data_IF_682317167375
#
_entry.id   IF_682317167375
#
_cell.length_a   1.000
_cell.length_b   1.000
_cell.length_c   1.000
_cell.angle_alpha   90.00
_cell.angle_beta   90.00
_cell.angle_gamma   90.00
#
_symmetry.space_group_name_H-M   'P 1'
#
loop_
_entity.id
_entity.type
_entity.pdbx_description
1 polymer ?
#
# COMPACT_ATOMS: atom_id res chain seq x y z
N UNK A 1 7.44 4.97 -25.57
CA UNK A 1 9.12 4.51 -25.06
C UNK A 1 8.14 2.90 -24.99
N UNK A 2 9.21 2.16 -25.12
CA UNK A 2 9.15 0.47 -24.88
C UNK A 2 8.32 0.51 -23.45
N UNK A 3 7.56 -0.23 -23.04
CA UNK A 3 7.43 -0.35 -21.44
C UNK A 3 8.43 -0.76 -20.79
N UNK A 4 9.71 -1.48 -21.01
CA UNK A 4 11.01 -2.29 -20.49
C UNK A 4 11.67 -0.82 -20.04
N UNK A 5 11.80 0.05 -21.01
CA UNK A 5 12.76 1.15 -21.48
C UNK A 5 12.00 2.35 -19.83
N UNK A 6 11.01 2.31 -19.52
CA UNK A 6 9.89 3.06 -18.83
C UNK A 6 10.61 2.65 -17.52
N UNK A 7 10.66 1.32 -17.64
CA UNK A 7 10.31 0.62 -16.12
C UNK A 7 11.79 0.47 -15.80
N UNK A 8 12.73 0.98 -16.56
CA UNK A 8 14.47 1.11 -16.31
C UNK A 8 14.50 2.43 -15.92
N UNK A 9 14.26 3.85 -16.86
CA UNK A 9 14.28 4.36 -15.80
C UNK A 9 13.35 5.28 -14.82
N UNK A 10 12.54 4.60 -14.30
CA UNK A 10 11.74 4.32 -13.08
C UNK A 10 12.39 4.00 -11.99
N UNK A 11 13.71 3.43 -12.38
CA UNK A 11 14.67 2.10 -11.40
C UNK A 11 13.61 1.58 -10.68
N UNK A 12 12.60 0.46 -11.64
CA UNK A 12 11.68 -0.44 -11.08
C UNK A 12 12.29 -1.95 -11.74
N UNK A 13 13.03 -2.32 -12.27
CA UNK A 13 13.83 -2.98 -12.60
C UNK A 13 14.93 -3.68 -11.86
N UNK A 14 14.85 -4.68 -11.03
CA UNK A 14 16.18 -5.58 -9.89
C UNK A 14 16.61 -6.48 -10.87
N UNK A 15 16.08 -7.62 -11.42
CA UNK A 15 16.23 -8.54 -11.83
C UNK A 15 15.23 -9.27 -13.34
N UNK A 16 16.01 -9.38 -14.02
CA UNK A 16 15.36 -10.03 -15.49
C UNK A 16 16.08 -11.10 -15.64
N UNK A 17 15.43 -11.98 -16.10
CA UNK A 17 15.86 -13.28 -17.19
C UNK A 17 16.63 -13.08 -18.15
N UNK A 18 16.22 -12.33 -19.41
CA UNK A 18 17.11 -11.89 -20.98
C UNK A 18 16.24 -10.92 -20.87
N UNK A 19 17.20 -9.83 -21.28
CA UNK A 19 16.92 -8.36 -21.29
C UNK A 19 16.31 -7.83 -22.64
N UNK A 20 17.61 -8.75 -23.49
CA UNK A 20 17.14 -8.11 -25.30
C UNK A 20 15.77 -8.96 -25.54
N UNK A 21 15.74 -10.36 -25.20
CA UNK A 21 14.30 -10.77 -25.41
C UNK A 21 13.27 -10.30 -24.94
N UNK A 22 13.23 -9.97 -23.72
CA UNK A 22 12.37 -9.59 -23.46
C UNK A 22 11.50 -7.89 -23.84
N UNK A 23 12.93 -6.90 -24.07
CA UNK A 23 12.61 -5.94 -24.61
C UNK A 23 12.30 -6.21 -26.15
N UNK A 24 12.68 -6.74 -26.79
CA UNK A 24 12.39 -7.27 -28.39
C UNK A 24 10.84 -7.73 -28.46
N UNK A 25 10.68 -9.07 -27.59
CA UNK A 25 9.17 -9.05 -27.46
C UNK A 25 8.06 -8.26 -27.27
N UNK A 26 8.16 -7.44 -25.87
CA UNK A 26 7.17 -6.45 -25.92
C UNK A 26 6.96 -5.24 -26.71
N UNK A 27 8.10 -5.11 -27.91
CA UNK A 27 7.88 -3.86 -28.72
C UNK A 27 7.19 -4.55 -29.86
N UNK A 28 7.31 -5.91 -29.93
CA UNK A 28 7.08 -6.29 -31.25
C UNK A 28 5.20 -6.98 -31.17
N UNK A 29 5.57 -7.17 -29.83
CA UNK A 29 3.61 -8.39 -29.90
C UNK A 29 3.14 -7.70 -28.44
N UNK A 30 1.97 -7.28 -28.17
CA UNK A 30 1.46 -7.59 -27.13
C UNK A 30 1.05 -8.88 -26.03
N UNK A 31 2.22 -9.10 -25.12
CA UNK A 31 1.82 -10.09 -23.97
C UNK A 31 1.22 -10.15 -22.76
N UNK A 32 0.69 -11.15 -22.77
CA UNK A 32 0.11 -11.67 -20.95
C UNK A 32 1.24 -12.24 -20.38
N UNK A 33 0.81 -11.21 -19.27
CA UNK A 33 1.91 -11.26 -17.87
C UNK A 33 0.70 -11.30 -16.73
N UNK A 34 1.82 -12.07 -15.78
CA UNK A 34 0.93 -12.01 -14.25
C UNK A 34 1.97 -11.46 -13.06
N UNK A 35 1.28 -10.92 -11.88
CA UNK A 35 1.25 -11.14 -10.57
C UNK A 35 0.54 -11.59 -9.61
N UNK A 36 1.43 -12.60 -8.77
CA UNK A 36 0.85 -13.32 -7.75
C UNK A 36 0.63 -12.33 -6.26
N UNK A 37 -0.64 -12.53 -5.86
CA UNK A 37 -0.61 -12.03 -4.31
C UNK A 37 -1.86 -12.99 -3.94
N UNK A 38 -1.11 -13.67 -2.26
CA UNK A 38 -1.37 -14.26 -1.05
C UNK A 38 -2.43 -13.91 -0.72
N UNK A 39 -4.24 -14.16 -0.39
CA UNK A 39 -4.57 -13.64 1.05
C UNK A 39 -4.61 -13.68 2.47
N UNK A 40 -3.23 -13.25 2.88
CA UNK A 40 -2.63 -12.89 3.99
C UNK A 40 -3.73 -11.89 5.10
N UNK A 41 -4.32 -11.31 4.25
CA UNK A 41 -5.49 -10.11 5.09
C UNK A 41 -6.18 -9.68 3.66
N UNK A 42 -7.56 -9.20 4.14
CA UNK A 42 -9.14 -8.38 3.88
C UNK A 42 -8.19 -7.18 2.82
N UNK A 43 -7.22 -7.13 2.98
CA UNK A 43 -6.59 -5.58 2.62
C UNK A 43 -5.35 -5.33 2.12
N UNK A 44 -4.90 -4.82 0.85
CA UNK A 44 -3.59 -4.38 0.86
C UNK A 44 -3.21 -3.51 1.20
N UNK A 45 -2.10 -3.24 1.61
CA UNK A 45 -1.67 -1.86 1.92
C UNK A 45 -0.43 -1.35 0.74
N UNK A 46 -0.21 -0.55 0.68
CA UNK A 46 0.97 0.34 -0.49
C UNK A 46 2.08 -0.61 -0.77
N UNK A 47 2.65 -1.14 0.13
CA UNK A 47 4.04 -2.42 -0.38
C UNK A 47 3.23 -2.98 -1.11
N UNK A 48 2.03 -3.92 -1.12
CA UNK A 48 1.64 -4.28 -2.25
C UNK A 48 1.29 -3.67 -3.54
N UNK A 49 1.47 -2.08 -3.44
CA UNK A 49 0.83 -1.59 -4.48
C UNK A 49 1.64 -1.60 -5.89
N UNK A 50 3.04 -1.88 -5.15
CA UNK A 50 4.57 -1.46 -6.09
C UNK A 50 4.07 -2.40 -7.14
N UNK A 51 4.30 -3.83 -7.32
CA UNK A 51 4.43 -4.52 -8.77
C UNK A 51 2.92 -4.60 -9.11
N UNK A 52 1.70 -4.04 -8.65
CA UNK A 52 0.21 -4.40 -9.13
C UNK A 52 0.87 -2.12 -10.09
N UNK A 53 1.09 -0.94 -9.59
CA UNK A 53 1.93 -0.18 -10.28
C UNK A 53 2.11 -0.45 -11.67
N UNK A 54 3.52 -1.39 -11.70
CA UNK A 54 3.98 -2.06 -13.06
C UNK A 54 2.95 -2.61 -13.62
N UNK A 55 2.41 -3.56 -13.30
CA UNK A 55 1.11 -4.58 -13.74
C UNK A 55 0.46 -3.60 -14.64
N UNK A 56 0.36 -2.30 -14.24
CA UNK A 56 -0.72 -1.16 -14.54
C UNK A 56 -0.44 -0.53 -15.69
N UNK A 57 1.18 -0.28 -16.00
CA UNK A 57 1.83 0.44 -16.91
C UNK A 57 2.25 -0.25 -17.99
N UNK A 58 2.39 -1.85 -17.46
CA UNK A 58 2.03 -3.04 -19.05
C UNK A 58 0.37 -3.28 -19.81
N UNK A 59 -0.65 -2.71 -18.81
CA UNK A 59 -2.07 -2.70 -19.26
C UNK A 59 -1.70 -1.11 -19.74
N UNK A 60 -1.07 0.01 -19.54
CA UNK A 60 -1.44 1.06 -20.16
C UNK A 60 -0.77 1.33 -21.28
N UNK A 61 0.46 0.57 -21.49
CA UNK A 61 1.15 -0.06 -22.93
C UNK A 61 0.88 -1.26 -23.78
N UNK A 62 -0.61 -1.53 -23.57
CA UNK A 62 -1.60 -2.12 -24.51
C UNK A 62 -1.01 -3.80 -24.28
N UNK A 63 -0.72 -4.25 -23.30
CA UNK A 63 -0.22 -5.60 -22.99
C UNK A 63 -1.58 -6.41 -22.13
N UNK A 64 -1.27 -7.41 -21.52
CA UNK A 64 -2.54 -8.02 -21.09
C UNK A 64 -2.37 -8.52 -19.65
N UNK A 65 -2.41 -7.75 -18.45
CA UNK A 65 -2.10 -8.30 -17.23
C UNK A 65 -3.33 -9.13 -16.81
N UNK A 66 -2.19 -10.35 -16.13
CA UNK A 66 -3.54 -11.37 -15.07
C UNK A 66 -2.87 -11.23 -13.58
N UNK A 67 -4.36 -11.17 -12.63
CA UNK A 67 -3.71 -11.04 -11.23
C UNK A 67 -4.73 -12.30 -10.79
N UNK A 68 -3.04 -13.19 -10.05
CA UNK A 68 -3.44 -13.92 -9.63
C UNK A 68 -3.72 -13.99 -7.68
N UNK A 69 -4.52 -14.49 -7.54
CA UNK A 69 -4.93 -14.40 -6.12
C UNK A 69 -4.76 -15.70 -5.49
N UNK A 70 -3.89 -16.19 -4.76
CA UNK A 70 -3.57 -17.33 -3.91
C UNK A 70 -4.61 -18.00 -3.35
N UNK A 71 -5.62 -18.32 -3.30
CA UNK A 71 -6.46 -18.65 -2.62
C UNK A 71 -5.90 -20.35 -2.56
N UNK A 72 -5.18 -21.17 -3.02
CA UNK A 72 -4.57 -22.62 -2.95
C UNK A 72 -3.14 -22.16 -2.06
N UNK A 73 -2.19 -21.27 -2.60
CA UNK A 73 -0.80 -21.10 -1.97
C UNK A 73 -0.88 -20.08 -0.25
N UNK A 74 -2.00 -19.56 -0.60
CA UNK A 74 -2.59 -18.82 0.65
C UNK A 74 -2.32 -20.13 1.75
N UNK A 75 -3.11 -20.74 1.97
CA UNK A 75 -3.34 -21.98 2.81
C UNK A 75 -2.02 -22.95 2.76
N UNK A 76 -0.55 -22.08 1.93
CA UNK A 76 0.54 -22.71 2.95
C UNK A 76 1.14 -22.21 3.36
N UNK A 77 1.43 -20.81 2.34
CA UNK A 77 2.10 -19.79 3.10
C UNK A 77 3.59 -19.53 2.80
N UNK A 78 4.17 -18.54 1.68
CA UNK A 78 5.35 -18.11 1.27
C UNK A 78 6.30 -17.84 2.21
N UNK A 79 7.33 -18.73 2.10
CA UNK A 79 8.71 -18.78 2.91
C UNK A 79 9.48 -17.25 2.20
N UNK A 80 8.78 -16.65 1.65
CA UNK A 80 10.12 -16.01 0.92
C UNK A 80 10.20 -14.47 1.62
N UNK A 81 11.10 -13.76 2.09
CA UNK A 81 11.74 -12.55 2.94
C UNK A 81 11.01 -12.68 4.33
N UNK A 82 10.88 -13.72 4.79
CA UNK A 82 10.60 -14.24 6.37
C UNK A 82 11.51 -14.72 6.96
N UNK A 83 11.97 -15.14 8.46
CA UNK A 83 13.04 -15.67 9.13
C UNK A 83 11.95 -16.62 10.04
N UNK A 84 10.52 -16.64 10.03
CA UNK A 84 9.38 -17.58 10.91
C UNK A 84 8.22 -17.99 10.03
N UNK A 85 8.15 -19.28 10.16
CA UNK A 85 6.78 -20.04 9.52
C UNK A 85 5.62 -19.26 9.75
N UNK A 86 4.74 -19.07 8.81
CA UNK A 86 3.31 -18.44 8.86
C UNK A 86 2.59 -19.35 9.81
N UNK A 87 1.39 -18.39 9.87
CA UNK A 87 0.15 -19.20 11.11
C UNK A 87 -0.57 -19.57 10.03
N UNK A 88 -1.19 -20.74 9.57
CA UNK A 88 -2.07 -21.01 8.77
C UNK A 88 -3.51 -20.64 8.81
N UNK A 89 -4.15 -19.60 7.84
CA UNK A 89 -5.68 -19.69 7.67
C UNK A 89 -6.23 -20.50 7.61
N UNK A 90 -7.91 -20.41 8.47
CA UNK A 90 -8.84 -21.11 8.09
C UNK A 90 -9.24 -20.69 6.47
N UNK A 91 -9.45 -22.28 5.77
CA UNK A 91 -10.11 -21.91 4.50
C UNK A 91 -11.65 -20.61 4.15
N UNK A 92 -12.39 -20.57 5.16
CA UNK A 92 -13.25 -19.34 5.00
C UNK A 92 -12.44 -18.10 4.97
N UNK A 93 -11.26 -17.73 5.85
CA UNK A 93 -10.52 -16.71 6.24
C UNK A 93 -10.06 -16.45 4.93
N UNK A 94 -9.22 -16.84 3.96
CA UNK A 94 -8.78 -17.34 2.89
C UNK A 94 -9.88 -16.81 1.73
N UNK A 95 -10.84 -17.39 1.62
CA UNK A 95 -11.99 -17.28 1.04
C UNK A 95 -12.25 -15.88 0.99
N UNK A 96 -12.68 -15.51 2.16
CA UNK A 96 -12.86 -13.76 2.22
C UNK A 96 -11.87 -12.83 1.87
N UNK A 97 -10.86 -13.09 2.33
CA UNK A 97 -9.44 -12.06 1.50
C UNK A 97 -9.44 -12.43 0.20
N UNK A 98 -9.62 -13.32 -0.29
CA UNK A 98 -9.69 -13.51 -1.86
C UNK A 98 -10.74 -13.30 -2.22
N UNK A 99 -12.03 -12.60 -1.74
CA UNK A 99 -13.05 -11.87 -2.14
C UNK A 99 -12.34 -10.14 -2.27
N UNK A 100 -12.18 -9.90 -1.39
CA UNK A 100 -11.67 -8.35 -0.38
C UNK A 100 -10.61 -8.12 -1.20
N UNK A 101 -9.76 -8.76 -1.73
CA UNK A 101 -8.37 -8.47 -2.89
C UNK A 101 -9.29 -8.51 -3.80
N UNK A 102 -9.72 -9.44 -4.92
CA UNK A 102 -10.28 -9.16 -5.93
C UNK A 102 -10.86 -8.40 -5.86
N UNK A 103 -11.74 -7.82 -5.08
CA UNK A 103 -13.10 -6.40 -5.42
C UNK A 103 -11.54 -5.10 -5.52
N UNK A 104 -10.46 -4.61 -4.33
CA UNK A 104 -9.76 -4.53 -4.24
C UNK A 104 -8.40 -3.93 -6.30
N UNK A 105 -8.64 -5.03 -6.65
CA UNK A 105 -7.49 -5.32 -8.04
C UNK A 105 -8.49 -5.07 -8.79
N UNK A 106 -10.28 -5.14 -8.75
CA UNK A 106 -10.56 -4.75 -9.90
C UNK A 106 -11.38 -3.11 -9.63
N UNK A 107 -11.46 -2.44 -8.79
CA UNK A 107 -10.84 -0.74 -8.68
C UNK A 107 -10.12 -0.63 -9.23
N UNK A 108 -8.76 -0.84 -8.51
CA UNK A 108 -7.43 -0.55 -9.55
C UNK A 108 -7.02 -0.08 -10.44
N UNK A 109 -7.70 -1.52 -11.45
CA UNK A 109 -7.54 -1.57 -13.09
C UNK A 109 -8.32 -0.86 -13.47
N UNK A 110 -9.72 -0.51 -12.96
CA UNK A 110 -10.90 -0.27 -13.67
C UNK A 110 -11.98 -0.94 -14.26
N UNK A 111 -12.90 -0.05 -14.52
CA UNK A 111 -14.15 -1.50 -14.14
C UNK A 111 -14.21 -2.13 -16.15
N UNK A 112 -13.81 -1.20 -16.65
CA UNK A 112 -13.52 -1.23 -17.91
C UNK A 112 -12.14 -1.69 -18.85
N UNK A 113 -11.86 -2.05 -18.30
CA UNK A 113 -9.69 -2.57 -18.38
C UNK A 113 -9.98 -3.78 -18.22
N UNK A 114 -9.04 -4.37 -19.45
CA UNK A 114 -8.96 -5.64 -19.98
C UNK A 114 -7.87 -6.16 -18.65
N UNK A 115 -8.05 -6.55 -17.10
CA UNK A 115 -7.85 -7.15 -16.26
C UNK A 115 -8.06 -8.79 -16.21
N UNK A 116 -7.54 -9.84 -16.01
CA UNK A 116 -8.12 -10.94 -15.68
C UNK A 116 -7.68 -11.43 -14.42
N UNK A 117 -8.55 -11.58 -13.44
CA UNK A 117 -8.54 -12.04 -12.25
C UNK A 117 -8.48 -14.02 -12.44
N UNK A 118 -7.53 -14.54 -11.57
CA UNK A 118 -7.16 -16.31 -11.53
C UNK A 118 -7.42 -16.33 -10.19
N UNK A 119 -7.60 -17.69 -9.50
CA UNK A 119 -7.41 -18.42 -8.72
C UNK A 119 -6.45 -19.43 -8.42
N UNK A 120 -5.41 -19.63 -7.84
CA UNK A 120 -4.74 -20.99 -7.77
C UNK A 120 -5.23 -22.16 -7.35
N UNK A 121 -6.09 -21.70 -6.51
CA UNK A 121 -7.10 -22.62 -5.95
C UNK A 121 -7.80 -23.76 -7.06
N UNK A 122 -8.14 -23.20 -8.38
CA UNK A 122 -9.10 -23.82 -9.12
C UNK A 122 -8.13 -24.54 -9.86
N UNK A 123 -6.88 -24.60 -9.58
CA UNK A 123 -6.07 -26.05 -10.33
C UNK A 123 -5.15 -26.96 -9.14
N UNK A 124 -4.86 -26.20 -8.24
CA UNK A 124 -3.96 -26.84 -7.38
C UNK A 124 -5.15 -27.63 -6.47
N UNK A 125 -6.14 -27.37 -6.18
CA UNK A 125 -7.04 -28.59 -5.27
C UNK A 125 -7.46 -29.55 -6.35
N UNK A 126 -7.43 -29.36 -7.31
CA UNK A 126 -7.22 -30.70 -8.24
C UNK A 126 -6.60 -31.88 -8.69
N UNK A 127 -5.36 -30.90 -8.24
CA UNK A 127 -3.64 -31.85 -8.36
C UNK A 127 -3.90 -32.93 -7.17
N UNK A 128 -3.77 -34.22 -7.70
CA UNK A 128 -3.42 -34.90 -7.46
C UNK A 128 -2.11 -35.48 -6.28
N UNK A 129 -1.99 -35.83 -4.88
CA UNK A 129 -0.60 -36.03 -4.10
C UNK A 129 0.58 -36.79 -5.47
N UNK A 130 0.06 -37.90 -6.10
CA UNK A 130 0.52 -38.71 -6.85
C UNK A 130 1.11 -38.05 -8.17
N UNK A 131 -0.01 -37.30 -8.66
CA UNK A 131 0.42 -36.53 -10.13
C UNK A 131 1.24 -35.51 -9.67
N UNK A 132 1.01 -34.84 -8.55
CA UNK A 132 2.51 -33.56 -7.90
C UNK A 132 3.63 -34.05 -7.77
N UNK A 133 3.59 -35.51 -7.40
CA UNK A 133 4.93 -35.87 -6.91
C UNK A 133 5.47 -36.39 -8.24
N UNK A 134 5.01 -37.23 -9.22
CA UNK A 134 5.50 -38.11 -10.63
C UNK A 134 5.36 -36.70 -11.63
N UNK A 135 4.63 -36.07 -11.76
CA UNK A 135 4.46 -35.09 -13.21
C UNK A 135 5.25 -33.64 -12.76
N UNK A 136 5.28 -33.33 -11.22
CA UNK A 136 6.25 -31.73 -11.45
C UNK A 136 7.10 -32.03 -10.37
N UNK A 137 6.93 -33.08 -9.32
CA UNK A 137 8.13 -33.40 -8.30
C UNK A 137 9.50 -33.78 -8.88
N UNK A 138 9.24 -34.46 -9.78
CA UNK A 138 10.97 -34.89 -10.54
C UNK A 138 11.25 -34.21 -11.13
N UNK A 139 10.82 -32.88 -11.82
CA UNK A 139 11.55 -31.39 -12.42
C UNK A 139 12.18 -30.88 -11.19
N UNK A 140 12.29 -31.18 -9.84
CA UNK A 140 12.98 -30.52 -9.22
C UNK A 140 14.06 -31.28 -8.44
N UNK A 141 15.61 -30.47 -8.24
CA UNK A 141 16.00 -30.49 -8.12
C UNK A 141 16.39 -30.51 -6.24
N UNK A 142 16.02 -31.47 -5.40
CA UNK A 142 16.30 -30.99 -3.94
C UNK A 142 17.56 -29.78 -3.55
N UNK A 143 18.51 -30.51 -3.99
CA UNK A 143 19.84 -29.56 -4.23
C UNK A 143 19.36 -27.93 -4.61
N UNK A 144 19.26 -28.06 -6.19
CA UNK A 144 19.17 -26.70 -6.15
C UNK A 144 18.03 -25.80 -5.48
N UNK A 145 17.02 -26.75 -4.66
CA UNK A 145 15.60 -26.02 -3.61
C UNK A 145 16.65 -25.50 -2.97
N UNK A 146 17.36 -26.15 -1.85
CA UNK A 146 18.03 -25.86 -0.89
C UNK A 146 19.03 -24.79 -0.81
N UNK A 147 19.63 -24.41 -2.01
CA UNK A 147 20.56 -23.35 -2.24
C UNK A 147 20.25 -22.05 -2.60
N UNK A 148 18.75 -22.32 -2.89
CA UNK A 148 18.09 -20.93 -3.01
C UNK A 148 18.28 -20.02 -1.82
N UNK A 149 18.37 -19.00 -1.89
CA UNK A 149 18.39 -17.90 -0.42
C UNK A 149 16.79 -18.29 0.36
N UNK A 150 15.74 -18.02 -0.25
CA UNK A 150 14.53 -18.45 0.23
C UNK A 150 14.85 -19.52 1.53
N UNK A 151 15.22 -20.20 0.76
CA UNK A 151 15.67 -21.50 1.65
C UNK A 151 16.54 -21.53 2.63
N UNK A 152 17.67 -21.12 1.50
CA UNK A 152 19.30 -21.25 2.74
C UNK A 152 19.54 -20.57 4.06
N UNK A 153 18.74 -19.37 3.76
CA UNK A 153 18.44 -18.36 5.19
C UNK A 153 17.48 -19.36 6.41
N UNK A 154 16.94 -20.35 5.78
CA UNK A 154 15.89 -20.56 7.06
C UNK A 154 16.86 -22.27 7.75
N UNK A 155 17.36 -22.52 6.64
CA UNK A 155 17.94 -23.71 7.19
C UNK A 155 18.14 -24.23 8.66
N UNK A 156 18.92 -23.08 9.09
CA UNK A 156 19.69 -23.12 10.38
C UNK A 156 17.99 -22.96 11.61
N UNK A 157 17.05 -22.03 11.15
CA UNK A 157 16.15 -21.75 12.03
C UNK A 157 15.12 -22.49 11.63
N UNK A 158 15.41 -24.28 11.27
CA UNK A 158 13.97 -24.59 10.16
C UNK A 158 13.37 -24.21 8.95
N UNK A 159 12.72 -24.84 8.25
CA UNK A 159 11.98 -24.70 7.53
C UNK A 159 10.85 -26.08 7.68
N UNK A 160 9.60 -25.68 7.44
CA UNK A 160 8.94 -26.93 7.17
C UNK A 160 8.81 -27.69 5.83
N UNK A 161 8.37 -28.53 5.77
CA UNK A 161 7.97 -29.29 4.22
C UNK A 161 7.42 -28.63 3.59
N UNK A 162 5.55 -28.17 3.97
CA UNK A 162 4.85 -27.38 3.81
C UNK A 162 5.34 -26.34 2.54
N UNK A 163 6.14 -25.36 4.16
CA UNK A 163 6.88 -23.96 3.16
C UNK A 163 7.48 -24.29 2.36
N UNK A 164 8.88 -25.35 2.24
CA UNK A 164 9.74 -25.69 1.44
C UNK A 164 9.02 -25.91 -0.02
N UNK A 165 8.14 -26.95 0.22
CA UNK A 165 6.73 -26.99 -1.30
C UNK A 165 6.80 -25.75 -2.03
N UNK A 166 6.27 -24.60 -1.49
CA UNK A 166 5.75 -23.49 -1.94
C UNK A 166 6.78 -23.12 -3.20
N UNK A 167 7.53 -23.02 -3.62
CA UNK A 167 8.33 -23.04 -5.05
C UNK A 167 7.76 -23.75 -5.89
N UNK A 168 7.36 -25.02 -5.52
CA UNK A 168 7.33 -26.11 -6.67
C UNK A 168 5.93 -25.16 -7.14
N UNK A 169 4.56 -24.96 -6.06
CA UNK A 169 3.48 -25.02 -6.27
C UNK A 169 3.32 -23.19 -7.02
N UNK A 170 4.00 -22.54 -7.29
CA UNK A 170 3.79 -21.62 -7.85
C UNK A 170 4.50 -21.49 -8.97
N UNK A 171 5.63 -22.11 -9.32
CA UNK A 171 6.24 -22.94 -10.47
C UNK A 171 4.56 -23.60 -11.26
N UNK A 172 3.98 -24.33 -10.32
CA UNK A 172 2.85 -24.62 -11.24
C UNK A 172 2.10 -23.35 -11.69
N UNK A 173 1.67 -23.12 -10.93
CA UNK A 173 1.03 -21.55 -11.64
C UNK A 173 1.70 -20.83 -12.94
N UNK A 174 2.88 -20.80 -12.89
CA UNK A 174 3.45 -20.15 -13.93
C UNK A 174 3.00 -21.36 -15.28
N UNK A 175 3.70 -22.55 -14.87
CA UNK A 175 3.24 -23.61 -16.10
C UNK A 175 1.58 -23.48 -16.60
N UNK A 176 0.79 -23.34 -15.57
CA UNK A 176 -0.09 -23.64 -15.53
C UNK A 176 -0.78 -22.29 -16.81
N UNK A 177 -0.39 -21.22 -16.02
CA UNK A 177 -1.32 -19.96 -17.19
C UNK A 177 -0.07 -19.61 -18.00
N UNK A 178 0.70 -19.93 -18.15
CA UNK A 178 1.39 -20.32 -19.69
C UNK A 178 0.45 -20.94 -20.72
N UNK A 179 -0.01 -22.36 -20.28
CA UNK A 179 -0.08 -23.36 -21.28
C UNK A 179 -1.76 -23.01 -21.30
N UNK A 180 -2.73 -22.36 -20.42
CA UNK A 180 -3.89 -22.00 -20.22
C UNK A 180 -4.37 -21.01 -21.31
N UNK A 181 -3.17 -19.67 -20.54
CA UNK A 181 -3.12 -18.28 -20.92
C UNK A 181 -2.07 -17.92 -21.76
N UNK A 182 -1.88 -18.45 -22.34
CA UNK A 182 -0.19 -18.02 -22.78
C UNK A 182 0.96 -16.84 -22.03
N UNK A 183 0.88 -17.08 -21.11
CA UNK A 183 1.16 -15.96 -20.07
C UNK A 183 2.89 -16.09 -20.25
N UNK A 184 3.74 -15.12 -20.61
CA UNK A 184 5.24 -15.10 -21.33
C UNK A 184 5.90 -14.19 -20.19
N UNK A 185 5.17 -13.64 -19.22
CA UNK A 185 6.37 -12.65 -17.88
C UNK A 185 5.58 -12.81 -17.05
N UNK A 186 6.38 -13.13 -15.53
CA UNK A 186 5.89 -13.07 -14.17
C UNK A 186 7.13 -11.89 -13.65
N UNK A 187 5.86 -11.68 -13.00
CA UNK A 187 6.42 -9.85 -12.68
C UNK A 187 6.19 -10.06 -10.75
N UNK A 188 7.77 -9.87 -10.07
CA UNK A 188 7.31 -10.15 -8.44
C UNK A 188 8.25 -8.79 -7.79
N UNK A 189 8.41 -9.35 -6.48
CA UNK A 189 9.19 -8.15 -5.51
C UNK A 189 10.55 -9.06 -5.68
N UNK A 190 11.46 -8.32 -5.07
CA UNK A 190 12.93 -9.16 -5.16
C UNK A 190 13.43 -10.50 -4.63
N UNK A 191 12.35 -10.17 -3.57
CA UNK A 191 11.86 -11.69 -2.72
C UNK A 191 11.81 -12.92 -3.43
N UNK A 192 10.96 -12.17 -4.65
CA UNK A 192 10.02 -13.80 -5.38
C UNK A 192 11.10 -14.34 -6.52
N UNK A 193 12.51 -13.77 -6.98
CA UNK A 193 13.15 -14.02 -7.82
C UNK A 193 13.77 -15.58 -7.92
N UNK A 194 13.99 -15.96 -7.33
CA UNK A 194 14.05 -17.67 -6.35
C UNK A 194 12.71 -18.39 -6.98
N UNK A 195 11.65 -17.71 -6.68
CA UNK A 195 10.56 -18.95 -7.14
C UNK A 195 9.93 -18.61 -8.79
N UNK A 196 10.44 -17.34 -8.87
CA UNK A 196 10.06 -16.58 -10.14
C UNK A 196 10.67 -17.88 -11.18
N UNK A 197 12.00 -17.87 -11.48
CA UNK A 197 12.96 -18.58 -11.82
C UNK A 197 12.88 -20.16 -11.99
N UNK A 198 12.37 -20.81 -10.49
CA UNK A 198 12.14 -21.89 -10.33
C UNK A 198 10.79 -22.27 -11.42
N UNK A 199 9.94 -20.96 -11.85
CA UNK A 199 8.40 -21.49 -12.72
C UNK A 199 9.16 -21.36 -13.94
N UNK A 200 10.12 -20.62 -14.31
CA UNK A 200 10.55 -20.60 -15.73
C UNK A 200 11.25 -22.02 -15.88
N UNK A 201 12.22 -23.05 -15.43
CA UNK A 201 13.05 -24.14 -15.18
C UNK A 201 11.77 -24.78 -15.69
N UNK A 202 10.38 -25.21 -14.80
CA UNK A 202 9.58 -26.05 -14.88
C UNK A 202 9.13 -25.65 -16.22
N UNK A 203 8.78 -24.60 -16.76
CA UNK A 203 8.42 -24.42 -18.33
C UNK A 203 9.36 -24.96 -19.31
N UNK A 204 10.54 -24.28 -18.96
CA UNK A 204 11.50 -24.91 -20.20
C UNK A 204 11.42 -26.90 -20.07
N UNK A 205 12.07 -27.18 -18.61
CA UNK A 205 12.50 -28.82 -18.99
C UNK A 205 10.55 -29.51 -19.48
N UNK A 206 9.28 -28.98 -19.49
CA UNK A 206 7.86 -29.87 -19.97
C UNK A 206 7.81 -28.97 -21.07
N UNK A 207 8.33 -28.02 -21.67
CA UNK A 207 8.00 -27.19 -23.29
C UNK A 207 9.21 -27.77 -24.43
N UNK A 208 10.54 -26.93 -23.89
CA UNK A 208 11.72 -27.15 -24.38
C UNK A 208 12.60 -25.60 -23.97
N UNK A 209 13.56 -25.77 -24.11
CA UNK A 209 14.55 -24.50 -23.56
C UNK A 209 14.43 -23.45 -24.73
N UNK A 210 13.39 -23.57 -25.72
CA UNK A 210 12.94 -22.54 -26.50
C UNK A 210 11.62 -21.68 -25.77
N UNK A 211 11.10 -22.24 -25.32
CA UNK A 211 10.26 -21.61 -24.34
C UNK A 211 10.47 -20.47 -23.81
N UNK A 212 9.27 -19.39 -24.73
CA UNK A 212 9.65 -17.78 -24.86
C UNK A 212 8.91 -17.20 -23.74
N UNK A 213 9.70 -17.60 -22.29
CA UNK A 213 8.88 -16.97 -20.84
C UNK A 213 9.99 -16.41 -20.33
N UNK A 214 9.29 -15.42 -19.55
CA UNK A 214 10.54 -13.77 -19.04
C UNK A 214 10.03 -14.08 -17.35
N UNK A 215 10.89 -13.82 -16.74
CA UNK A 215 10.89 -13.24 -15.05
C UNK A 215 11.36 -11.63 -15.17
N UNK A 216 11.07 -10.56 -13.91
CA UNK A 216 10.98 -9.45 -13.60
C UNK A 216 10.84 -9.21 -11.68
N UNK A 217 11.99 -8.91 -11.59
CA UNK A 217 11.48 -8.61 -9.64
C UNK A 217 11.77 -6.99 -9.74
N UNK A 218 11.18 -6.30 -9.01
CA UNK A 218 10.93 -5.07 -8.76
C UNK A 218 12.04 -5.25 -7.20
N UNK A 219 12.93 -3.81 -6.98
CA UNK A 219 13.68 -3.59 -6.00
C UNK A 219 12.46 -3.81 -4.72
N UNK A 220 13.45 -4.14 -3.81
CA UNK A 220 12.67 -3.25 -2.35
C UNK A 220 12.82 -2.25 -2.02
N UNK A 221 11.47 -1.78 -2.10
CA UNK A 221 11.33 -0.42 -1.30
C UNK A 221 11.66 0.28 -0.40
N UNK A 222 12.73 0.63 -0.44
CA UNK A 222 13.74 1.47 1.23
C UNK A 222 12.96 3.05 1.06
N UNK A 223 12.85 3.58 2.41
CA UNK A 223 13.39 5.29 3.03
C UNK A 223 14.73 5.30 2.54
N UNK A 224 15.05 6.89 2.61
CA UNK A 224 16.51 7.25 2.36
C UNK A 224 16.85 7.06 3.86
N UNK A 225 16.00 6.87 5.11
CA UNK A 225 16.89 6.29 6.11
C UNK A 225 16.86 4.80 6.67
N UNK A 226 16.62 4.14 5.44
CA UNK A 226 17.43 2.62 5.43
C UNK A 226 15.97 1.88 5.88
N UNK A 227 15.06 2.71 6.61
CA UNK A 227 13.51 1.60 6.84
C UNK A 227 12.69 1.19 5.54
N UNK A 228 11.99 0.22 6.04
CA UNK A 228 11.22 -0.34 5.30
C UNK A 228 10.29 0.52 4.94
N UNK A 229 9.43 0.72 3.59
CA UNK A 229 8.53 1.52 2.96
C UNK A 229 7.19 0.70 3.74
N UNK A 230 6.40 2.00 3.69
CA UNK A 230 4.92 1.24 4.11
C UNK A 230 4.48 1.33 4.97
N UNK A 231 5.30 1.34 6.55
CA UNK A 231 4.96 1.45 7.89
C UNK A 231 5.11 2.39 8.18
N UNK A 232 4.34 3.08 9.22
CA UNK A 232 4.71 4.12 9.87
C UNK A 232 4.20 3.68 11.54
N UNK A 233 4.50 4.75 12.40
CA UNK A 233 4.13 4.05 13.72
C UNK A 233 3.37 3.53 14.52
N UNK A 234 1.92 4.27 13.39
CA UNK A 234 0.49 3.09 13.37
C UNK A 234 0.21 2.24 13.19
N UNK A 235 1.27 1.93 12.25
CA UNK A 235 1.28 0.52 11.48
C UNK A 235 1.31 0.64 9.98
N UNK A 236 0.46 -0.31 9.59
CA UNK A 236 0.88 -0.47 7.82
C UNK A 236 -0.50 1.17 6.65
N UNK A 237 -0.19 1.48 5.70
CA UNK A 237 -0.85 2.19 5.37
C UNK A 237 -1.56 1.36 4.25
N UNK A 238 -3.18 1.18 4.53
CA UNK A 238 -3.88 0.25 3.81
C UNK A 238 -4.36 0.48 2.71
N UNK A 239 -4.73 0.07 1.72
CA UNK A 239 -5.31 0.43 0.59
C UNK A 239 -7.04 0.13 0.58
N UNK A 240 -7.75 0.08 1.67
CA UNK A 240 -9.32 -0.02 2.67
C UNK A 240 -9.30 1.31 3.09
N UNK A 241 -10.64 1.70 2.42
CA UNK A 241 -10.70 3.16 3.16
C UNK A 241 -11.49 3.10 4.88
N UNK A 242 -11.65 1.61 5.25
CA UNK A 242 -11.65 1.72 6.35
C UNK A 242 -11.35 1.32 7.60
N UNK A 243 -9.86 1.45 7.06
CA UNK A 243 -9.05 0.46 7.57
C UNK A 243 -7.92 1.77 7.45
N UNK A 244 -7.31 2.57 6.34
CA UNK A 244 -6.73 4.04 6.53
C UNK A 244 -7.96 4.25 5.94
N UNK A 245 -8.37 5.99 6.39
CA UNK A 245 -8.76 7.14 5.31
C UNK A 245 -8.25 7.93 4.69
N UNK A 246 -9.08 8.57 3.62
CA UNK A 246 -8.32 8.56 2.36
C UNK A 246 -7.45 10.33 2.80
N UNK A 247 -7.85 10.35 3.73
CA UNK A 247 -7.39 11.81 4.50
C UNK A 247 -6.25 11.24 4.78
N UNK A 248 -6.07 10.43 5.66
CA UNK A 248 -4.74 9.26 6.22
C UNK A 248 -3.69 8.91 5.27
N UNK A 249 -4.38 8.61 4.50
CA UNK A 249 -3.75 7.60 3.16
C UNK A 249 -2.92 9.32 2.83
N UNK A 250 -3.78 10.82 2.07
CA UNK A 250 -3.41 11.35 1.20
C UNK A 250 -2.14 12.12 1.83
N UNK A 251 -2.17 12.47 3.62
CA UNK A 251 -1.14 13.00 4.37
C UNK A 251 -0.61 12.14 4.49
N UNK A 252 0.01 10.87 4.18
CA UNK A 252 0.60 10.10 4.04
C UNK A 252 2.18 10.28 3.02
N UNK A 253 1.12 10.34 2.13
CA UNK A 253 1.91 10.78 0.60
C UNK A 253 2.29 12.69 0.79
N UNK A 254 1.68 13.22 1.21
CA UNK A 254 2.19 14.33 1.60
C UNK A 254 2.97 14.76 2.12
N UNK A 255 3.13 14.21 3.37
CA UNK A 255 4.43 14.17 4.15
C UNK A 255 5.83 13.50 4.17
N UNK A 256 5.92 12.95 2.75
CA UNK A 256 7.14 11.97 2.61
C UNK A 256 8.31 13.08 2.32
N UNK A 257 9.59 12.62 2.38
CA UNK A 257 10.93 13.23 3.18
C UNK A 257 11.05 13.67 1.44
N UNK A 258 11.58 14.72 1.34
CA UNK A 258 12.04 15.60 -0.08
C UNK A 258 13.50 14.31 -0.75
N UNK A 259 14.29 13.79 0.00
CA UNK A 259 14.97 12.54 -0.57
C UNK A 259 14.23 11.80 -1.06
N UNK A 260 13.01 10.89 -1.03
CA UNK A 260 12.01 10.13 -1.36
C UNK A 260 11.07 10.54 -2.34
N UNK A 261 11.03 11.65 -2.42
CA UNK A 261 9.77 11.87 -3.23
C UNK A 261 9.52 11.68 -4.74
N UNK A 262 10.84 11.76 -5.63
CA UNK A 262 10.94 12.04 -6.85
C UNK A 262 10.88 10.43 -6.66
N UNK A 263 11.27 9.39 -5.98
CA UNK A 263 11.81 8.23 -6.56
C UNK A 263 10.42 6.91 -6.32
N UNK A 264 9.44 7.99 -5.05
CA UNK A 264 7.92 7.53 -4.73
C UNK A 264 7.31 8.44 -6.19
N UNK A 265 7.30 9.21 -6.51
CA UNK A 265 6.91 9.89 -7.80
C UNK A 265 6.88 8.72 -9.25
N UNK A 266 8.40 8.69 -9.38
CA UNK A 266 8.70 7.53 -10.26
C UNK A 266 7.63 5.76 -10.04
N UNK A 267 7.39 5.47 -8.76
CA UNK A 267 6.87 4.08 -8.80
C UNK A 267 5.62 4.51 -8.98
N UNK A 268 4.82 5.13 -7.86
CA UNK A 268 3.36 5.57 -7.76
C UNK A 268 2.50 6.31 -8.51
N UNK A 269 3.13 6.92 -9.60
CA UNK A 269 2.42 7.87 -10.23
C UNK A 269 2.76 7.08 -11.75
N UNK A 270 1.63 7.84 -12.75
CA UNK A 270 1.74 8.07 -14.15
C UNK A 270 2.22 8.95 -14.64
N UNK A 271 2.78 9.97 -13.97
CA UNK A 271 3.71 11.07 -14.53
C UNK A 271 4.61 10.92 -15.83
N UNK A 272 4.77 11.70 -16.93
CA UNK A 272 5.67 11.60 -17.43
C UNK A 272 7.16 11.91 -16.94
N UNK A 273 8.33 11.26 -18.20
CA UNK A 273 9.70 11.93 -17.24
C UNK A 273 10.00 13.42 -17.02
N UNK A 274 9.29 14.77 -18.16
CA UNK A 274 9.23 15.96 -18.32
C UNK A 274 8.56 16.09 -16.91
N UNK A 275 7.23 15.26 -16.71
CA UNK A 275 6.87 16.13 -15.33
C UNK A 275 7.63 16.21 -14.04
N UNK A 276 8.32 14.75 -13.87
CA UNK A 276 8.77 13.87 -12.98
C UNK A 276 10.13 15.04 -12.97
N UNK A 277 10.87 15.22 -14.07
CA UNK A 277 12.12 16.62 -13.73
C UNK A 277 11.42 17.63 -13.52
N UNK A 278 10.80 17.71 -13.68
CA UNK A 278 10.48 19.85 -13.47
C UNK A 278 10.01 19.48 -12.13
N UNK A 279 9.18 18.89 -11.44
CA UNK A 279 9.07 18.46 -10.42
C UNK A 279 10.71 18.80 -9.04
N UNK A 280 11.67 17.38 -9.88
CA UNK A 280 12.70 17.46 -9.08
C UNK A 280 13.37 18.86 -9.13
N UNK A 281 13.20 19.70 -10.01
CA UNK A 281 13.70 20.89 -9.94
C UNK A 281 13.16 21.98 -9.06
N UNK A 282 11.93 21.75 -8.58
CA UNK A 282 11.47 22.45 -7.82
C UNK A 282 11.89 22.19 -6.09
N UNK A 283 11.93 20.51 -6.04
CA UNK A 283 12.41 20.34 -5.10
C UNK A 283 13.72 20.74 -4.46
N UNK A 284 14.46 20.96 -5.19
CA UNK A 284 16.09 21.58 -5.24
C UNK A 284 16.13 22.76 -4.93
N UNK A 285 15.30 23.40 -5.77
CA UNK A 285 15.17 25.25 -6.05
C UNK A 285 14.07 25.60 -4.69
N UNK A 286 13.14 24.88 -4.46
CA UNK A 286 11.93 25.68 -3.13
C UNK A 286 11.43 24.39 -2.84
N UNK A 287 12.30 23.71 -2.09
CA UNK A 287 11.91 22.40 -0.97
C UNK A 287 10.56 22.76 -0.20
N UNK A 288 10.22 23.90 0.44
CA UNK A 288 9.36 24.39 1.27
C UNK A 288 8.24 24.97 0.74
N UNK A 289 8.47 24.81 -1.04
CA UNK A 289 6.51 24.41 -1.25
C UNK A 289 6.18 23.02 -1.12
N UNK A 290 6.63 22.09 -1.21
CA UNK A 290 6.28 21.00 -1.09
C UNK A 290 5.56 20.11 -2.61
N UNK A 291 6.07 21.01 -3.71
CA UNK A 291 5.05 21.03 -4.97
C UNK A 291 5.07 19.44 -5.46
N UNK A 292 6.31 18.51 -4.87
CA UNK A 292 6.40 17.22 -5.37
C UNK A 292 5.66 16.69 -4.16
N UNK A 293 5.55 16.47 -3.20
CA UNK A 293 4.73 15.81 -2.45
C UNK A 293 3.23 15.80 -2.42
N UNK A 294 3.11 17.32 -2.68
CA UNK A 294 1.20 17.85 -3.40
C UNK A 294 0.89 16.62 -4.68
N UNK A 295 2.13 16.70 -5.40
CA UNK A 295 1.56 15.78 -6.98
C UNK A 295 1.47 14.77 -6.22
N UNK A 296 2.37 14.15 -5.66
CA UNK A 296 2.02 12.37 -5.55
C UNK A 296 1.04 12.19 -4.88
N UNK A 297 0.81 13.40 -3.33
CA UNK A 297 0.26 12.75 -2.71
C UNK A 297 -1.71 12.56 -3.77
N UNK A 298 -1.64 13.89 -4.36
CA UNK A 298 -2.67 14.09 -5.19
C UNK A 298 -3.23 12.88 -6.55
N UNK A 299 -1.96 12.53 -7.11
CA UNK A 299 -1.86 11.16 -8.12
C UNK A 299 -2.25 10.18 -7.01
N UNK A 300 -1.36 9.48 -6.38
CA UNK A 300 -1.97 8.30 -5.51
C UNK A 300 -3.26 8.12 -5.01
N UNK A 301 -3.66 9.31 -4.56
CA UNK A 301 -4.90 9.31 -3.54
C UNK A 301 -5.91 9.00 -4.91
N UNK A 302 -6.11 9.72 -6.11
CA UNK A 302 -6.85 9.86 -7.30
C UNK A 302 -7.18 8.05 -7.24
N UNK A 303 -5.73 8.08 -7.63
CA UNK A 303 -5.59 6.35 -8.69
C UNK A 303 -6.39 5.62 -7.59
N UNK A 304 -5.88 5.26 -6.25
CA UNK A 304 -6.69 4.27 -5.05
C UNK A 304 -7.62 4.66 -4.99
N UNK A 305 -8.23 5.88 -4.57
CA UNK A 305 -9.86 5.68 -4.20
C UNK A 305 -10.31 6.49 -4.89
N UNK A 306 -10.30 7.65 -5.54
CA UNK A 306 -10.94 8.12 -6.51
C UNK A 306 -10.71 10.12 -6.27
N UNK A 307 -11.75 10.63 -7.38
CA UNK A 307 -11.65 12.20 -7.34
C UNK A 307 -12.20 12.53 -5.99
N UNK A 308 -13.69 12.41 -6.12
CA UNK A 308 -13.98 12.51 -4.54
C UNK A 308 -13.74 12.60 -3.28
N UNK A 309 -12.89 11.58 -3.13
CA UNK A 309 -12.10 11.69 -2.11
C UNK A 309 -10.90 11.75 -1.83
N UNK A 310 -10.13 12.39 -2.61
CA UNK A 310 -9.32 13.14 -2.63
C UNK A 310 -9.76 14.42 -2.67
N UNK A 311 -10.51 15.17 -3.08
CA UNK A 311 -11.16 16.22 -2.87
C UNK A 311 -11.35 16.79 -1.61
N UNK A 312 -12.09 15.88 -0.97
CA UNK A 312 -12.42 15.37 0.50
C UNK A 312 -11.33 15.89 1.24
N UNK A 313 -10.38 14.78 1.18
CA UNK A 313 -8.75 14.97 2.05
C UNK A 313 -8.07 16.13 1.58
N UNK A 314 -8.14 16.72 0.68
CA UNK A 314 -7.47 17.95 0.41
C UNK A 314 -8.51 19.18 0.98
N UNK A 315 -9.66 19.06 1.08
CA UNK A 315 -10.26 20.44 1.90
C UNK A 315 -10.50 20.09 3.34
N UNK A 316 -10.64 18.86 4.13
CA UNK A 316 -10.32 18.50 5.39
C UNK A 316 -8.32 18.88 5.69
N UNK A 317 -7.59 18.78 4.75
CA UNK A 317 -6.43 19.16 5.13
C UNK A 317 -6.05 20.76 5.05
N UNK A 318 -6.66 21.24 4.23
CA UNK A 318 -6.91 22.80 4.09
C UNK A 318 -7.63 24.02 5.38
N UNK A 319 -8.80 22.75 5.82
CA UNK A 319 -9.05 23.27 6.81
C UNK A 319 -8.30 23.11 8.07
N UNK A 320 -7.51 21.83 8.16
CA UNK A 320 -6.96 22.06 9.49
C UNK A 320 -5.72 22.68 9.72
N UNK A 321 -5.14 22.53 8.64
CA UNK A 321 -3.86 23.66 8.10
C UNK A 321 -4.57 25.37 8.08
N UNK A 322 -5.33 25.70 7.81
CA UNK A 322 -5.75 27.39 8.12
C UNK A 322 -6.42 27.34 9.42
N UNK A 323 -7.01 26.44 10.07
CA UNK A 323 -7.99 26.37 11.28
C UNK A 323 -9.18 26.77 10.84
N UNK A 324 -10.17 26.47 9.73
CA UNK A 324 -11.13 26.73 9.32
C UNK A 324 -12.52 25.87 9.46
N UNK A 325 -11.78 24.90 10.81
CA UNK A 325 -12.84 23.70 10.55
C UNK A 325 -14.44 23.32 10.98
N UNK A 326 -14.83 24.80 10.76
CA UNK A 326 -16.30 25.25 10.72
C UNK A 326 -16.83 24.66 9.57
N UNK A 327 -15.82 24.72 8.43
CA UNK A 327 -16.49 24.11 6.99
C UNK A 327 -16.47 22.32 6.80
N UNK A 328 -16.03 21.66 7.83
CA UNK A 328 -16.02 20.39 7.71
C UNK A 328 -17.08 20.19 8.11
N UNK A 329 -17.93 18.44 7.72
CA UNK A 329 -18.70 17.87 8.54
C UNK A 329 -18.01 17.26 9.42
N UNK A 330 -18.90 16.75 10.71
CA UNK A 330 -19.02 15.76 11.29
C UNK A 330 -17.92 14.54 11.39
N UNK A 331 -18.42 13.42 10.29
CA UNK A 331 -17.68 12.97 9.53
C UNK A 331 -15.99 13.50 9.22
N UNK A 332 -16.02 14.28 8.52
CA UNK A 332 -14.72 14.97 7.94
C UNK A 332 -14.03 15.63 9.17
N UNK A 333 -14.27 15.98 9.73
CA UNK A 333 -13.67 16.03 11.32
C UNK A 333 -13.46 15.03 12.24
N UNK A 334 -14.22 13.95 12.17
CA UNK A 334 -13.92 13.11 12.90
C UNK A 334 -12.60 12.02 11.94
N UNK A 335 -12.41 12.05 10.94
CA UNK A 335 -11.46 11.69 10.15
C UNK A 335 -10.27 12.14 10.13
N UNK A 336 -10.34 13.36 10.00
CA UNK A 336 -9.54 14.39 10.34
C UNK A 336 -8.30 14.31 11.43
N UNK A 337 -8.97 13.92 12.69
CA UNK A 337 -8.58 14.23 14.13
C UNK A 337 -8.80 12.84 14.60
N UNK A 338 -8.57 11.84 13.69
CA UNK A 338 -8.79 10.40 14.28
C UNK A 338 -7.37 10.00 15.41
N UNK A 339 -6.12 10.57 15.05
CA UNK A 339 -5.56 9.85 15.84
C UNK A 339 -4.76 11.53 16.62
N UNK A 340 -5.73 12.77 16.99
CA UNK A 340 -5.31 13.12 17.76
C UNK A 340 -5.23 12.65 19.36
N UNK A 341 -4.75 13.50 20.45
CA UNK A 341 -5.12 13.18 21.90
C UNK A 341 -6.63 13.67 21.78
N UNK A 342 -7.24 12.53 22.52
CA UNK A 342 -8.67 12.44 22.71
C UNK A 342 -9.45 12.37 24.07
N UNK A 343 -9.83 13.34 24.49
CA UNK A 343 -10.80 13.48 26.09
C UNK A 343 -11.99 12.99 26.13
N UNK A 344 -12.56 12.36 27.42
CA UNK A 344 -14.38 11.85 27.45
C UNK A 344 -14.46 13.36 28.46
N UNK A 345 -15.47 14.01 28.02
CA UNK A 345 -16.29 15.03 28.79
C UNK A 345 -18.06 15.02 28.83
N UNK A 346 -18.53 16.05 29.90
CA UNK A 346 -19.80 16.03 30.14
C UNK A 346 -20.35 17.24 29.22
N UNK A 347 -21.65 17.22 28.94
CA UNK A 347 -22.37 18.24 27.93
C UNK A 347 -22.22 19.70 28.91
N UNK A 348 -21.97 19.26 30.26
CA UNK A 348 -21.72 20.93 31.10
C UNK A 348 -20.61 22.02 30.60
N UNK A 349 -21.59 22.81 30.79
CA UNK A 349 -21.17 24.42 29.92
C UNK A 349 -19.87 24.43 31.38
N UNK A 350 -18.23 24.64 30.72
CA UNK A 350 -17.45 25.06 32.01
C UNK A 350 -16.47 26.23 31.32
N UNK A 351 -16.33 27.19 32.26
CA UNK A 351 -15.14 28.44 32.07
C UNK A 351 -13.90 27.54 31.31
N UNK A 352 -13.30 28.36 30.16
CA UNK A 352 -12.27 28.09 29.52
C UNK A 352 -11.04 27.57 30.02
N UNK A 353 -10.48 28.21 31.56
CA UNK A 353 -9.44 28.05 32.39
C UNK A 353 -9.53 26.46 32.68
N UNK A 354 -10.38 26.73 33.83
CA UNK A 354 -10.63 24.90 34.46
C UNK A 354 -11.15 24.07 33.04
N UNK A 355 -11.74 24.02 32.58
CA UNK A 355 -11.44 23.06 31.28
C UNK A 355 -10.69 22.35 30.49
N UNK A 356 -9.72 23.03 30.00
CA UNK A 356 -8.38 22.93 29.68
C UNK A 356 -7.18 22.74 30.62
N UNK A 357 -7.55 22.92 32.15
CA UNK A 357 -7.01 21.91 33.03
C UNK A 357 -7.58 20.94 33.19
N UNK A 358 -9.16 20.41 33.42
CA UNK A 358 -9.66 19.44 33.66
C UNK A 358 -9.57 18.22 32.68
N UNK A 359 -9.63 18.62 30.97
CA UNK A 359 -8.97 17.98 29.97
C UNK A 359 -7.96 17.60 29.52
N UNK A 360 -6.89 18.17 30.89
CA UNK A 360 -5.19 17.46 30.40
C UNK A 360 -4.52 18.31 29.14
N UNK A 361 -5.35 19.32 28.61
CA UNK A 361 -5.09 20.13 27.42
C UNK A 361 -3.56 21.17 28.38
N UNK A 362 -3.93 21.51 28.96
CA UNK A 362 -3.40 22.36 29.97
C UNK A 362 -2.64 21.82 30.99
N UNK A 363 -1.59 21.73 31.28
CA UNK A 363 -0.67 21.36 32.86
C UNK A 363 -1.40 21.96 34.12
N UNK A 364 -1.60 23.48 33.99
CA UNK A 364 -2.02 24.21 35.05
C UNK A 364 -2.78 25.04 35.02
N UNK A 365 -3.71 25.82 35.79
CA UNK A 365 -4.66 27.31 35.38
C UNK A 365 -3.89 28.26 35.16
N UNK A 366 -2.22 28.75 35.41
CA UNK A 366 -1.29 29.66 34.96
C UNK A 366 -0.75 29.17 33.94
N UNK A 367 -0.83 27.99 33.28
CA UNK A 367 -0.58 27.70 31.55
C UNK A 367 -1.65 28.41 31.25
N UNK A 368 -2.85 27.76 31.34
CA UNK A 368 -3.98 27.72 30.68
C UNK A 368 -4.75 29.43 30.60
N UNK A 369 -4.16 30.09 31.37
CA UNK A 369 -4.57 31.80 31.47
C UNK A 369 -3.37 32.53 30.46
N UNK A 370 -2.03 32.06 30.13
CA UNK A 370 -1.19 32.56 29.54
C UNK A 370 -1.24 32.25 28.35
N UNK A 371 -1.80 31.10 28.11
CA UNK A 371 -2.29 30.22 26.65
C UNK A 371 -3.64 30.77 25.94
N UNK A 372 -4.28 31.35 26.76
CA UNK A 372 -5.73 31.95 26.62
C UNK A 372 -5.80 33.14 26.13
N UNK A 373 -5.20 34.15 27.28
CA UNK A 373 -4.69 35.61 26.89
C UNK A 373 -3.69 35.69 25.93
N UNK A 374 -2.61 35.23 25.28
CA UNK A 374 -1.90 34.93 24.19
C UNK A 374 -2.44 34.44 23.22
N UNK A 375 -3.74 34.14 23.00
CA UNK A 375 -4.56 33.76 22.03
C UNK A 375 -4.03 32.18 21.49
N UNK A 376 -3.37 31.61 21.86
CA UNK A 376 -2.63 30.01 21.33
C UNK A 376 -3.96 29.28 21.67
N UNK A 377 -4.94 29.46 21.69
CA UNK A 377 -6.32 28.32 22.28
C UNK A 377 -7.10 29.29 21.05
N UNK A 378 -7.31 27.81 20.26
CA UNK A 378 -9.18 28.42 19.63
C UNK A 378 -9.99 27.13 19.72
N UNK A 379 -10.99 27.50 20.01
CA UNK A 379 -12.15 26.33 20.08
C UNK A 379 -13.31 26.57 19.00
N UNK A 380 -13.45 25.46 18.47
CA UNK A 380 -14.06 24.74 17.35
C UNK A 380 -13.75 25.63 16.16
N UNK A 381 -12.52 26.08 16.38
CA UNK A 381 -11.86 27.18 15.58
C UNK A 381 -11.94 28.80 15.54
N UNK A 382 -12.99 28.73 16.42
CA UNK A 382 -12.64 30.32 17.12
C UNK A 382 -11.42 30.49 18.15
N UNK A 383 -11.04 31.80 17.90
CA UNK A 383 -9.49 32.10 18.76
C UNK A 383 -10.40 32.53 19.94
N UNK A 384 -9.86 32.01 20.84
CA UNK A 384 -10.15 32.87 22.11
C UNK A 384 -9.36 33.09 22.81
N UNK A 385 -10.01 34.42 23.18
CA UNK A 385 -8.56 35.24 24.51
C UNK A 385 -9.23 35.87 25.63
N UNK A 386 -10.50 35.92 25.34
CA UNK A 386 -11.36 35.86 26.90
C UNK A 386 -11.21 34.83 27.85
N UNK A 387 -10.79 34.97 28.65
CA UNK A 387 -10.39 34.25 30.25
C UNK A 387 -11.84 33.61 31.06
N UNK A 388 -12.90 34.69 30.81
CA UNK A 388 -14.38 34.04 31.20
C UNK A 388 -15.22 33.28 30.61
N UNK A 389 -14.93 32.87 29.18
CA UNK A 389 -15.22 32.36 27.88
C UNK A 389 -15.89 31.09 28.69
N UNK A 390 -17.21 30.37 28.69
CA UNK A 390 -17.37 29.07 28.94
C UNK A 390 -17.80 28.39 27.56
N UNK A 391 -16.86 27.04 27.64
CA UNK A 391 -16.91 25.74 26.32
C UNK A 391 -18.44 25.27 27.07
N UNK A 392 -18.81 25.53 25.59
CA UNK A 392 -20.43 24.91 25.66
C UNK A 392 -20.36 23.50 24.67
N UNK A 393 -20.15 22.38 24.61
CA UNK A 393 -20.14 21.18 24.21
C UNK A 393 -21.45 21.25 23.26
N UNK A 394 -22.64 21.62 23.83
CA UNK A 394 -23.79 21.27 23.21
C UNK A 394 -24.03 22.65 21.80
N UNK A 395 -22.93 23.30 21.29
CA UNK A 395 -22.99 24.47 20.77
C UNK A 395 -22.80 24.48 19.37
N UNK A 396 -21.88 23.09 19.31
CA UNK A 396 -21.12 23.16 17.71
C UNK A 396 -21.32 21.48 17.57
N UNK A 397 -21.47 21.21 16.47
CA UNK A 397 -21.26 19.79 15.85
C UNK A 397 -22.18 18.78 16.37
N UNK A 398 -23.41 19.12 16.76
CA UNK A 398 -24.65 18.60 17.07
C UNK A 398 -24.30 17.82 18.38
N UNK A 399 -23.50 18.56 19.46
CA UNK A 399 -23.09 18.26 20.72
C UNK A 399 -22.71 17.06 21.17
N UNK A 400 -21.57 16.43 20.20
CA UNK A 400 -20.63 15.58 19.48
C UNK A 400 -19.22 15.13 20.50
N UNK A 401 -18.73 16.53 20.26
CA UNK A 401 -17.39 17.04 21.03
C UNK A 401 -17.06 18.61 20.50
N UNK A 402 -16.01 18.68 21.52
CA UNK A 402 -15.89 20.43 21.12
C UNK A 402 -13.98 19.83 20.82
N UNK A 403 -13.55 20.60 19.50
CA UNK A 403 -12.66 20.51 18.71
C UNK A 403 -11.41 21.80 19.24
N UNK A 404 -10.21 21.37 20.25
CA UNK A 404 -9.34 22.62 20.56
C UNK A 404 -8.14 22.48 19.56
N UNK A 405 -7.50 23.44 18.87
CA UNK A 405 -6.33 23.72 18.42
C UNK A 405 -5.60 24.63 19.49
N UNK A 406 -4.11 23.79 19.98
CA UNK A 406 -3.89 24.91 20.98
C UNK A 406 -2.41 25.11 19.79
N UNK A 407 -2.14 26.67 19.01
CA UNK A 407 -1.28 26.92 18.75
C UNK A 407 -1.60 26.99 17.28
N UNK A 408 -0.49 26.69 16.46
CA UNK A 408 -0.69 26.42 15.19
C UNK A 408 -1.00 24.73 14.53
N UNK A 409 -0.52 23.87 14.96
CA UNK A 409 -0.53 22.38 14.34
C UNK A 409 -1.00 21.65 15.53
N UNK A 410 -0.76 22.29 16.90
CA UNK A 410 -1.24 20.96 18.34
C UNK A 410 -3.41 20.33 18.20
N UNK A 411 -3.87 19.58 17.38
CA UNK A 411 -5.23 19.45 17.60
C UNK A 411 -5.06 18.70 19.16
N UNK A 412 -6.68 18.86 19.37
CA UNK A 412 -7.35 17.47 20.35
C UNK A 412 -8.61 17.56 20.42
N UNK A 413 -9.15 16.39 21.09
CA UNK A 413 -10.82 16.31 20.48
C UNK A 413 -11.17 16.19 21.76
N UNK A 414 -12.39 16.84 22.23
CA UNK A 414 -13.00 16.02 23.61
C UNK A 414 -14.36 15.92 22.75
N UNK A 415 -14.57 14.34 23.43
CA UNK A 415 -15.72 13.65 22.81
C UNK A 415 -16.83 13.49 24.04
N UNK A 416 -18.04 13.80 23.73
CA UNK A 416 -18.90 13.90 24.68
C UNK A 416 -19.84 12.71 24.68
N UNK A 417 -19.73 12.58 26.25
CA UNK A 417 -20.56 11.16 26.50
C UNK A 417 -22.04 11.06 26.54
N UNK A 418 -22.22 9.96 26.15
CA UNK A 418 -24.05 9.57 26.27
C UNK A 418 -24.40 9.71 27.46
#
# INVERSE_FOLDING_TARGET
>A
MNIIDELAWRGAINQQTNEEGLRELTENTSISLYCGVDPTGDSMHIGHLIPFMMMKRFQLAGHHPYILIGGGTGTIGDPSGRTTERVLQTMEAVQHNVDSLSNQMKKLFGKDAEVTMVNNYDWLSELSLLDFLRDYGKNFNVNTMLAKDIVASRLESGISFTEFTYQILQSIDFYTLHKKHNIQLQIGGADQWGNITAGLDLIRKKEGPEAKVFGLTIPLMLKADGTKFGKTAGGAIWLDPKKTSPFEFYQFWLNQDDRDVIKYLKFFTFLDKEEIDALAEKVEKEPGKREAQRRLAEEVTRFVHDDAALEEAQKISEALFSGNIKDLTIEEIEQGLEHVPTVEITKDAKNIVDWLVDTEIEPSKRQAREDVSGGAISINGDRVTDLDFAVDPTQHFDGKFVVVRKGKKNYFLAKVMD
#
